data_IF_783331233153
#
_entry.id   IF_783331233153
#
_cell.length_a   1.000
_cell.length_b   1.000
_cell.length_c   1.000
_cell.angle_alpha   90.00
_cell.angle_beta   90.00
_cell.angle_gamma   90.00
#
_symmetry.space_group_name_H-M   'P 1'
#
loop_
_entity.id
_entity.type
_entity.pdbx_description
1 polymer ?
#
# COMPACT_ATOMS: atom_id res chain seq x y z
N UNK A 1 -32.19 34.15 -42.49
CA UNK A 1 -32.13 33.75 -41.56
C UNK A 1 -30.44 33.32 -41.15
N UNK A 2 -29.77 34.21 -40.38
CA UNK A 2 -28.45 33.66 -40.15
C UNK A 2 -28.12 33.03 -38.82
N UNK A 3 -27.62 31.79 -39.22
CA UNK A 3 -27.25 30.81 -38.62
C UNK A 3 -25.67 31.53 -37.76
N UNK A 4 -25.99 31.33 -36.29
CA UNK A 4 -24.81 31.58 -35.55
C UNK A 4 -24.04 30.38 -35.62
N UNK A 5 -22.81 30.32 -35.04
CA UNK A 5 -21.98 29.34 -35.82
C UNK A 5 -21.22 29.70 -33.88
N UNK A 6 -21.58 28.96 -33.00
CA UNK A 6 -20.78 29.15 -31.61
C UNK A 6 -19.39 28.24 -31.82
N UNK A 7 -18.58 28.89 -32.16
CA UNK A 7 -17.24 28.43 -31.98
C UNK A 7 -16.72 28.04 -30.51
N UNK A 8 -17.00 26.67 -29.60
CA UNK A 8 -16.03 27.15 -28.49
C UNK A 8 -14.78 26.64 -28.58
N UNK A 9 -14.16 27.95 -27.90
CA UNK A 9 -12.75 27.86 -27.51
C UNK A 9 -12.84 27.37 -25.95
N UNK A 10 -11.98 26.06 -26.90
CA UNK A 10 -11.53 25.02 -25.08
C UNK A 10 -9.91 25.77 -25.22
N UNK A 11 -10.01 26.62 -23.88
CA UNK A 11 -8.60 27.21 -23.61
C UNK A 11 -7.92 26.51 -22.68
N UNK A 12 -6.95 25.51 -23.23
CA UNK A 12 -6.25 24.78 -23.15
C UNK A 12 -5.26 26.24 -21.74
N UNK A 13 -5.73 25.39 -20.62
CA UNK A 13 -4.64 26.14 -19.58
C UNK A 13 -3.39 25.43 -19.61
N UNK A 14 -2.48 25.95 -20.45
CA UNK A 14 -0.99 25.92 -19.74
C UNK A 14 -0.57 26.39 -18.44
N UNK A 15 -0.18 24.92 -18.17
CA UNK A 15 1.10 25.53 -16.04
C UNK A 15 1.58 25.95 -16.71
N UNK A 16 2.19 27.21 -16.45
CA UNK A 16 3.05 27.52 -16.35
C UNK A 16 3.95 27.56 -15.04
N UNK A 17 4.79 26.73 -15.05
CA UNK A 17 6.35 26.65 -14.07
C UNK A 17 6.70 28.24 -13.83
N UNK A 18 6.16 28.26 -12.33
CA UNK A 18 6.93 29.19 -11.74
C UNK A 18 8.45 28.72 -11.06
N UNK A 19 9.54 28.62 -11.33
CA UNK A 19 10.76 28.58 -11.19
C UNK A 19 11.26 29.75 -10.25
N UNK A 20 11.13 29.80 -8.81
CA UNK A 20 11.56 30.57 -7.26
C UNK A 20 13.01 30.25 -7.80
N UNK A 21 13.50 31.12 -8.69
CA UNK A 21 15.18 31.15 -8.49
C UNK A 21 15.98 32.32 -7.31
N UNK A 22 16.29 31.92 -6.06
CA UNK A 22 16.80 32.13 -5.59
C UNK A 22 18.27 32.79 -6.35
N UNK A 23 18.77 34.01 -6.42
CA UNK A 23 20.22 34.79 -7.11
C UNK A 23 20.95 34.85 -5.82
N UNK A 24 21.43 33.62 -5.69
CA UNK A 24 22.66 33.73 -4.76
C UNK A 24 23.92 33.52 -5.64
N UNK A 25 24.97 33.96 -6.06
CA UNK A 25 26.11 33.47 -6.68
C UNK A 25 27.18 32.55 -6.80
N UNK A 26 26.36 31.42 -6.63
CA UNK A 26 27.06 30.13 -6.21
C UNK A 26 26.89 29.05 -7.76
N UNK A 27 27.69 28.56 -8.06
CA UNK A 27 27.58 27.70 -9.28
C UNK A 27 27.18 26.48 -9.00
N UNK A 28 26.02 26.00 -8.24
CA UNK A 28 25.06 25.14 -7.53
C UNK A 28 24.49 24.62 -8.67
N UNK A 29 24.20 23.85 -9.59
CA UNK A 29 23.58 23.03 -9.83
C UNK A 29 22.28 23.52 -9.66
N UNK A 30 21.17 24.06 -10.39
CA UNK A 30 19.50 24.43 -9.77
C UNK A 30 19.08 22.81 -10.13
N UNK A 31 18.61 22.86 -8.68
CA UNK A 31 17.42 21.71 -7.96
C UNK A 31 16.42 22.09 -8.40
N UNK A 32 16.11 21.24 -9.46
CA UNK A 32 14.41 21.49 -9.91
C UNK A 32 13.28 20.79 -9.25
N UNK A 33 12.58 21.72 -8.49
CA UNK A 33 11.89 21.66 -7.03
C UNK A 33 10.14 21.20 -8.25
N UNK A 34 9.73 20.02 -8.51
CA UNK A 34 8.43 19.47 -8.84
C UNK A 34 7.12 19.29 -7.73
N UNK A 35 6.25 19.93 -8.20
CA UNK A 35 5.15 19.39 -7.56
C UNK A 35 4.15 18.90 -8.58
N UNK A 36 3.14 17.54 -8.29
CA UNK A 36 2.22 16.95 -9.25
C UNK A 36 1.33 16.97 -8.62
N UNK A 37 0.16 17.05 -8.62
CA UNK A 37 -0.89 17.22 -8.10
C UNK A 37 -2.55 16.06 -8.94
N UNK A 38 -2.65 14.84 -8.78
CA UNK A 38 -3.60 13.83 -9.49
C UNK A 38 -4.91 13.99 -8.54
N UNK A 39 -6.09 14.28 -9.10
CA UNK A 39 -7.16 13.14 -8.92
C UNK A 39 -8.81 14.04 -9.76
N UNK A 40 -9.93 13.52 -9.00
CA UNK A 40 -10.93 13.65 -9.76
C UNK A 40 -11.78 14.53 -9.15
N UNK A 41 -13.09 14.50 -9.55
CA UNK A 41 -13.91 15.38 -8.98
C UNK A 41 -14.80 14.50 -7.13
N UNK A 42 -14.19 13.67 -7.13
CA UNK A 42 -14.96 12.84 -5.57
C UNK A 42 -13.45 13.11 -5.08
N UNK A 43 -12.98 12.03 -3.81
CA UNK A 43 -12.11 11.75 -2.91
C UNK A 43 -10.98 11.01 -3.78
N UNK A 44 -10.09 11.59 -3.59
CA UNK A 44 -8.81 11.31 -3.55
C UNK A 44 -7.54 10.87 -2.19
N UNK A 45 -6.97 9.70 -2.13
CA UNK A 45 -6.01 9.81 -1.35
C UNK A 45 -4.62 9.12 -1.81
N UNK A 46 -3.98 9.42 -1.53
CA UNK A 46 -2.39 9.11 -1.83
C UNK A 46 -1.94 8.17 -0.13
N UNK A 47 -2.11 6.76 -0.06
CA UNK A 47 -1.39 6.21 1.15
C UNK A 47 -0.20 5.67 1.49
N UNK A 48 0.63 5.73 0.08
CA UNK A 48 1.65 4.95 -0.30
C UNK A 48 2.90 5.57 -1.56
N UNK A 49 3.99 5.71 -1.57
CA UNK A 49 5.42 6.38 -2.07
C UNK A 49 6.31 5.42 -2.04
N UNK A 50 6.78 5.19 -2.90
CA UNK A 50 7.71 4.55 -3.09
C UNK A 50 8.93 4.77 -4.13
N UNK A 51 9.93 4.85 -4.14
CA UNK A 51 11.18 4.61 -5.04
C UNK A 51 12.24 3.77 -5.72
N UNK A 52 12.68 3.09 -6.91
CA UNK A 52 13.45 2.04 -7.13
C UNK A 52 14.31 2.57 -8.25
N UNK A 53 15.16 1.45 -8.45
CA UNK A 53 16.46 1.38 -9.59
C UNK A 53 15.87 2.71 -10.65
N UNK A 54 16.88 3.67 -11.33
CA UNK A 54 16.56 4.61 -12.06
C UNK A 54 15.09 5.60 -11.83
N UNK A 55 15.29 5.95 -10.38
CA UNK A 55 14.55 7.03 -9.59
C UNK A 55 13.08 6.89 -10.11
N UNK A 56 12.85 5.99 -10.85
CA UNK A 56 10.95 5.95 -10.93
C UNK A 56 10.42 6.44 -9.41
N UNK A 57 9.39 6.93 -9.42
CA UNK A 57 8.21 7.09 -8.28
C UNK A 57 6.54 6.51 -8.51
N UNK A 58 6.89 5.89 -7.16
CA UNK A 58 5.54 4.75 -7.63
C UNK A 58 4.53 5.36 -6.43
N UNK A 59 3.35 5.86 -6.77
CA UNK A 59 2.44 6.38 -5.26
C UNK A 59 0.78 5.42 -5.89
N UNK A 60 1.05 5.13 -4.73
CA UNK A 60 -0.45 4.10 -4.23
C UNK A 60 -1.46 4.94 -3.37
N UNK A 61 -2.84 4.59 -3.46
CA UNK A 61 -3.82 5.25 -2.82
C UNK A 61 -5.36 4.48 -3.15
N UNK A 62 -6.16 5.49 -2.73
CA UNK A 62 -7.41 5.20 -3.21
C UNK A 62 -8.40 6.31 -3.76
N UNK A 63 -9.37 6.06 -4.97
CA UNK A 63 -10.17 6.93 -5.41
C UNK A 63 -11.36 7.03 -5.83
N UNK A 64 -12.00 7.59 -5.15
CA UNK A 64 -13.43 7.43 -5.44
C UNK A 64 -14.30 8.13 -6.79
N UNK A 65 -13.60 8.28 -7.57
CA UNK A 65 -13.54 8.71 -8.96
C UNK A 65 -12.65 7.80 -9.97
N UNK A 66 -13.31 8.15 -11.47
CA UNK A 66 -12.39 7.73 -12.38
C UNK A 66 -10.71 8.34 -12.23
N UNK A 67 -10.03 8.01 -12.38
CA UNK A 67 -8.20 8.71 -12.20
C UNK A 67 -8.31 8.60 -13.40
N UNK A 68 -7.28 9.52 -14.58
CA UNK A 68 -7.14 9.66 -15.78
C UNK A 68 -7.45 8.63 -16.52
N UNK A 69 -9.23 9.00 -16.32
CA UNK A 69 -9.93 8.50 -17.72
C UNK A 69 -10.04 6.57 -17.33
N UNK A 70 -9.48 6.31 -15.93
CA UNK A 70 -10.22 4.97 -15.76
C UNK A 70 -11.18 4.68 -15.32
N UNK A 71 -11.69 3.57 -15.39
CA UNK A 71 -13.68 3.38 -14.65
C UNK A 71 -13.04 3.08 -13.44
N UNK A 72 -14.32 3.90 -12.78
CA UNK A 72 -14.26 3.72 -11.42
C UNK A 72 -15.33 2.85 -11.05
N UNK A 73 -15.26 1.65 -10.06
CA UNK A 73 -16.35 0.49 -9.51
C UNK A 73 -17.15 0.94 -8.68
N UNK A 74 -18.30 1.75 -8.34
CA UNK A 74 -18.91 2.46 -7.69
C UNK A 74 -18.53 3.23 -5.79
N UNK A 75 -17.32 2.79 -5.83
CA UNK A 75 -16.74 2.95 -4.09
C UNK A 75 -15.20 3.36 -4.22
N UNK A 76 -14.49 2.96 -3.44
CA UNK A 76 -12.96 3.64 -3.24
C UNK A 76 -12.32 2.30 -3.94
N UNK A 77 -11.74 2.79 -4.89
CA UNK A 77 -11.06 2.32 -5.57
C UNK A 77 -9.24 2.34 -5.68
N UNK A 78 -8.43 1.05 -5.83
CA UNK A 78 -7.37 0.88 -5.41
C UNK A 78 -6.43 1.79 -6.66
N UNK A 79 -5.74 3.24 -6.57
CA UNK A 79 -5.54 3.52 -8.04
C UNK A 79 -3.37 3.51 -7.34
N UNK A 80 -2.44 2.98 -8.28
CA UNK A 80 -1.11 2.90 -9.03
C UNK A 80 -0.62 3.65 -10.02
N UNK A 81 0.10 4.73 -9.58
CA UNK A 81 1.07 5.41 -10.59
C UNK A 81 1.79 5.99 -10.64
N UNK A 82 2.66 5.77 -11.14
CA UNK A 82 4.44 5.86 -12.20
C UNK A 82 4.50 7.43 -12.41
N UNK A 83 5.90 7.88 -12.08
CA UNK A 83 6.68 8.68 -12.65
C UNK A 83 7.69 8.48 -12.50
N UNK A 84 8.39 9.04 -13.85
CA UNK A 84 10.01 8.83 -14.13
C UNK A 84 10.71 9.91 -13.01
N UNK A 85 11.86 10.08 -12.71
CA UNK A 85 12.70 11.07 -11.66
C UNK A 85 12.59 12.39 -12.12
N UNK A 86 12.25 12.87 -13.14
CA UNK A 86 11.27 14.14 -13.86
C UNK A 86 10.18 14.64 -13.56
N UNK A 87 9.92 13.53 -12.44
CA UNK A 87 8.55 14.28 -12.24
C UNK A 87 7.31 14.12 -13.30
N UNK A 88 7.46 13.57 -14.40
CA UNK A 88 6.79 13.05 -15.65
C UNK A 88 5.68 11.69 -15.91
N UNK A 89 4.92 11.59 -15.04
CA UNK A 89 3.56 10.58 -15.10
C UNK A 89 3.62 9.75 -16.90
N UNK A 90 4.11 8.24 -16.40
CA UNK A 90 4.13 7.30 -16.87
C UNK A 90 2.92 6.75 -17.55
N UNK A 91 2.18 6.50 -16.48
CA UNK A 91 0.94 5.71 -16.66
C UNK A 91 0.11 6.00 -15.13
N UNK A 92 -0.97 5.35 -14.86
CA UNK A 92 -1.79 5.40 -14.18
C UNK A 92 -2.93 3.65 -13.93
N UNK A 93 -2.94 3.07 -13.15
CA UNK A 93 -3.67 2.17 -12.99
C UNK A 93 -4.92 2.40 -12.26
N UNK A 94 -5.75 1.87 -12.05
CA UNK A 94 -6.85 1.51 -10.83
C UNK A 94 -7.60 0.34 -11.42
N UNK A 95 -7.38 -0.07 -9.91
CA UNK A 95 -8.42 -1.22 -9.55
C UNK A 95 -9.47 -1.08 -8.94
N UNK A 96 -10.49 -1.49 -8.93
CA UNK A 96 -11.58 -1.78 -8.02
C UNK A 96 -12.50 -2.91 -8.42
N UNK A 97 -13.59 -3.44 -7.37
CA UNK A 97 -14.86 -4.43 -7.61
C UNK A 97 -15.83 -3.60 -7.93
N UNK A 98 -16.72 -3.85 -6.63
CA UNK A 98 -18.00 -3.20 -6.51
C UNK A 98 -18.55 -2.81 -5.03
N UNK A 99 -17.36 -2.75 -3.82
CA UNK A 99 -17.04 -2.13 -2.36
C UNK A 99 -15.89 -1.70 -2.34
N UNK A 100 -15.84 -1.01 -1.26
CA UNK A 100 -14.72 -0.80 -0.72
C UNK A 100 -13.73 -1.68 -0.68
N UNK A 101 -12.16 -1.11 -1.48
CA UNK A 101 -11.38 -1.22 -0.98
C UNK A 101 -10.52 -0.25 -1.10
N UNK A 102 -9.52 -0.90 -0.02
CA UNK A 102 -8.06 0.52 0.46
C UNK A 102 -6.89 -0.51 0.14
N UNK A 103 -6.14 0.53 -0.94
CA UNK A 103 -4.41 -0.21 -1.01
C UNK A 103 -4.17 0.70 0.02
N UNK A 104 -3.19 0.14 0.86
CA UNK A 104 -2.74 0.60 2.36
C UNK A 104 -1.42 1.18 2.26
N UNK A 105 -0.39 0.06 1.66
CA UNK A 105 0.96 0.32 1.49
C UNK A 105 1.50 -0.04 0.26
N UNK A 106 2.76 0.19 -0.06
CA UNK A 106 3.33 -0.82 -1.25
C UNK A 106 5.07 -0.61 -1.53
N UNK A 107 5.10 -1.79 -1.95
CA UNK A 107 6.97 -1.19 -2.44
C UNK A 107 7.48 -2.15 -3.48
N UNK A 108 8.78 -2.42 -3.98
CA UNK A 108 8.94 -2.69 -4.95
C UNK A 108 10.25 -3.63 -4.76
N UNK A 109 10.86 -4.55 -5.70
CA UNK A 109 11.74 -5.75 -5.51
C UNK A 109 12.39 -5.34 -6.63
N UNK A 110 13.90 -6.21 -6.65
CA UNK A 110 14.96 -6.36 -7.61
C UNK A 110 14.61 -6.14 -8.87
N UNK A 111 13.81 -6.24 -9.34
CA UNK A 111 13.06 -6.70 -11.15
C UNK A 111 11.96 -5.38 -11.33
N UNK A 112 12.02 -4.57 -10.41
CA UNK A 112 11.10 -3.26 -10.34
C UNK A 112 9.50 -3.86 -10.41
N UNK A 113 9.41 -5.00 -9.43
CA UNK A 113 8.16 -5.21 -9.57
C UNK A 113 7.12 -4.57 -8.14
N UNK A 114 6.19 -4.22 -8.47
CA UNK A 114 5.60 -3.53 -7.69
C UNK A 114 4.60 -4.15 -6.82
N UNK A 115 4.32 -4.66 -5.38
CA UNK A 115 3.48 -5.01 -4.43
C UNK A 115 2.67 -3.62 -3.59
N UNK A 116 1.36 -4.25 -4.20
CA UNK A 116 0.25 -3.26 -3.28
C UNK A 116 -0.50 -4.06 -2.31
N UNK A 117 -0.44 -3.79 -0.70
CA UNK A 117 -1.26 -4.50 0.06
C UNK A 117 -2.43 -3.45 0.56
N UNK A 118 -3.60 -4.07 1.13
CA UNK A 118 -4.46 -3.22 1.60
C UNK A 118 -5.65 -3.97 2.03
N UNK A 119 -6.71 -4.15 1.83
CA UNK A 119 -7.88 -4.82 2.30
C UNK A 119 -9.06 -4.97 1.25
N UNK A 120 -10.02 -6.07 0.84
CA UNK A 120 -10.95 -6.05 0.17
C UNK A 120 -12.33 -7.17 1.05
N UNK A 121 -13.46 -6.26 0.83
CA UNK A 121 -14.67 -7.25 0.63
C UNK A 121 -14.87 -8.58 -0.23
N UNK A 122 -14.46 -8.46 -1.54
CA UNK A 122 -14.71 -8.92 -2.47
C UNK A 122 -13.32 -9.75 -2.95
N UNK A 123 -13.77 -10.91 -3.96
CA UNK A 123 -12.75 -11.73 -4.22
C UNK A 123 -12.25 -12.07 -5.33
N UNK A 124 -11.04 -10.99 -5.64
CA UNK A 124 -9.75 -11.11 -6.53
C UNK A 124 -9.63 -12.34 -7.06
N UNK A 125 -10.12 -12.08 -8.45
CA UNK A 125 -9.18 -12.85 -9.60
C UNK A 125 -9.44 -14.53 -9.16
N UNK A 126 -11.21 -15.27 -8.24
CA UNK A 126 -10.94 -16.08 -8.19
C UNK A 126 -10.59 -16.53 -6.32
N UNK A 127 -10.31 -15.34 -6.10
CA UNK A 127 -9.96 -15.86 -4.79
C UNK A 127 -11.48 -15.90 -4.35
N UNK A 128 -12.17 -16.47 -3.23
CA UNK A 128 -12.74 -16.48 -2.58
C UNK A 128 -12.95 -15.49 -1.23
N UNK A 129 -13.51 -14.56 -0.92
CA UNK A 129 -13.86 -13.85 0.23
C UNK A 129 -14.62 -14.55 1.36
N UNK A 130 -14.11 -14.23 2.61
CA UNK A 130 -14.61 -15.15 3.74
C UNK A 130 -15.59 -14.46 4.51
N UNK A 131 -16.52 -13.63 3.94
CA UNK A 131 -17.77 -12.36 4.66
C UNK A 131 -17.41 -11.45 4.80
N UNK A 132 -16.37 -10.99 4.80
CA UNK A 132 -15.69 -9.57 5.72
C UNK A 132 -14.28 -9.13 4.69
N UNK A 133 -13.63 -8.19 5.62
CA UNK A 133 -12.84 -7.61 5.17
C UNK A 133 -11.52 -8.65 5.03
N UNK A 134 -10.66 -8.81 4.01
CA UNK A 134 -9.64 -10.02 3.50
C UNK A 134 -7.90 -8.81 3.20
N UNK A 135 -7.32 -9.38 3.65
CA UNK A 135 -6.06 -8.65 3.04
C UNK A 135 -5.87 -8.92 1.63
N UNK A 136 -5.80 -8.16 1.10
CA UNK A 136 -4.70 -9.27 -0.47
C UNK A 136 -3.11 -8.75 -0.64
N UNK A 137 -2.67 -8.75 -1.43
CA UNK A 137 -1.38 -8.79 -2.14
C UNK A 137 -1.14 -8.89 -3.21
N UNK A 138 -0.85 -7.54 -3.90
CA UNK A 138 -1.12 -7.78 -5.35
C UNK A 138 0.36 -7.39 -6.16
N UNK A 139 0.46 -8.35 -7.20
CA UNK A 139 2.06 -7.89 -7.78
C UNK A 139 1.56 -7.42 -9.28
N UNK A 140 2.47 -6.10 -9.63
CA UNK A 140 2.47 -5.93 -10.93
C UNK A 140 3.77 -5.81 -11.44
N UNK A 141 3.92 -6.01 -12.60
CA UNK A 141 5.54 -5.45 -13.06
C UNK A 141 5.72 -4.00 -13.18
N UNK A 142 6.64 -3.78 -13.78
CA UNK A 142 7.45 -2.23 -14.05
C UNK A 142 6.50 -1.64 -14.79
N UNK A 143 5.68 -2.19 -15.74
CA UNK A 143 4.88 -1.61 -16.75
C UNK A 143 3.47 -1.03 -16.20
N UNK A 144 3.21 -1.95 -15.16
CA UNK A 144 1.65 -1.84 -14.44
C UNK A 144 0.97 -3.01 -14.93
N UNK A 145 1.37 -4.06 -15.19
CA UNK A 145 0.36 -5.04 -15.60
C UNK A 145 0.47 -6.04 -14.76
N UNK A 146 -0.61 -6.21 -14.11
CA UNK A 146 -0.98 -7.00 -13.00
C UNK A 146 -0.48 -8.53 -13.21
N UNK A 147 0.37 -9.30 -12.17
CA UNK A 147 0.59 -10.73 -12.54
C UNK A 147 0.28 -11.62 -11.62
N UNK A 148 -0.61 -11.50 -10.33
CA UNK A 148 -1.39 -12.01 -9.99
C UNK A 148 -2.08 -11.17 -8.40
N UNK A 149 -3.22 -11.55 -8.16
CA UNK A 149 -3.49 -11.37 -6.69
C UNK A 149 -3.60 -12.57 -5.27
N UNK A 150 -2.91 -12.45 -4.23
CA UNK A 150 -3.68 -13.05 -3.15
C UNK A 150 -4.40 -13.02 -2.29
N UNK A 151 -4.98 -13.30 -1.90
CA UNK A 151 -5.94 -13.36 -0.41
C UNK A 151 -6.11 -13.50 0.58
N UNK A 152 -6.01 -13.52 1.73
CA UNK A 152 -5.96 -13.78 2.89
C UNK A 152 -7.00 -13.48 4.02
N UNK A 153 -7.40 -14.53 4.33
CA UNK A 153 -8.38 -14.03 5.77
C UNK A 153 -9.53 -15.35 6.40
N UNK A 154 -10.01 -14.46 7.20
CA UNK A 154 -11.34 -15.47 7.48
C UNK A 154 -12.64 -14.95 7.95
N UNK A 155 -13.50 -15.81 8.90
CA UNK A 155 -14.82 -14.97 8.19
C UNK A 155 -15.11 -13.64 9.37
N UNK A 156 -14.21 -13.15 10.14
CA UNK A 156 -13.78 -12.01 10.80
C UNK A 156 -13.22 -10.63 9.62
N UNK A 157 -12.69 -9.41 10.35
CA UNK A 157 -11.83 -8.81 9.21
C UNK A 157 -10.59 -9.04 9.79
N UNK A 158 -9.61 -8.76 8.17
CA UNK A 158 -8.32 -8.69 8.32
C UNK A 158 -8.09 -7.95 7.71
N UNK A 159 -7.17 -6.93 7.91
CA UNK A 159 -6.72 -6.23 7.26
C UNK A 159 -5.06 -5.75 7.15
N UNK A 160 -3.92 -5.64 5.72
CA UNK A 160 -3.60 -5.45 5.62
C UNK A 160 -3.11 -4.15 5.58
N UNK A 161 -1.83 -3.85 6.42
CA UNK A 161 -1.86 -2.29 6.56
C UNK A 161 0.05 -1.96 6.15
N UNK A 162 0.90 -3.25 6.13
CA UNK A 162 2.43 -2.76 5.42
C UNK A 162 2.53 -3.92 4.83
N UNK A 163 3.84 -3.74 3.89
CA UNK A 163 4.44 -4.33 2.71
C UNK A 163 6.16 -4.28 2.48
N UNK A 164 7.06 -5.12 3.05
CA UNK A 164 8.14 -5.16 2.06
C UNK A 164 8.61 -6.35 1.64
N UNK A 165 9.75 -6.50 1.00
CA UNK A 165 10.60 -7.29 0.31
C UNK A 165 12.11 -7.29 1.30
N UNK A 166 12.71 -9.00 0.80
CA UNK A 166 14.01 -8.82 1.30
C UNK A 166 15.06 -8.90 0.49
N UNK A 167 16.29 -9.15 0.43
CA UNK A 167 17.16 -9.03 -0.34
C UNK A 167 17.04 -10.42 -1.33
N UNK A 168 16.42 -11.32 -1.04
CA UNK A 168 15.51 -12.83 -2.37
C UNK A 168 14.55 -11.97 -2.28
N UNK A 169 14.24 -10.97 -2.52
CA UNK A 169 12.34 -10.92 -3.45
C UNK A 169 11.57 -11.58 -2.69
N UNK A 170 11.42 -12.20 -1.46
CA UNK A 170 10.21 -12.27 -0.33
C UNK A 170 9.61 -11.23 0.28
N UNK A 171 8.48 -11.60 0.08
CA UNK A 171 7.54 -10.31 0.35
C UNK A 171 7.08 -10.47 1.99
N UNK A 172 6.64 -9.35 3.04
CA UNK A 172 6.34 -9.76 4.23
C UNK A 172 5.20 -8.51 3.77
N UNK A 173 4.30 -8.99 4.59
CA UNK A 173 2.59 -8.61 4.69
C UNK A 173 2.33 -8.61 6.01
N UNK A 174 2.32 -7.69 6.94
CA UNK A 174 1.90 -7.08 8.14
C UNK A 174 0.28 -6.32 8.14
N UNK A 175 -0.10 -6.61 8.95
CA UNK A 175 -1.16 -6.05 9.34
C UNK A 175 -2.52 -6.47 10.94
N UNK A 176 -3.52 -6.61 10.25
CA UNK A 176 -4.71 -6.35 11.88
C UNK A 176 -4.47 -8.20 11.62
N UNK A 177 -5.73 -8.91 11.96
CA UNK A 177 -6.43 -9.95 12.15
C UNK A 177 -7.63 -10.59 13.56
N UNK A 178 -8.71 -10.65 13.00
CA UNK A 178 -9.37 -10.81 13.99
C UNK A 178 -10.05 -11.90 13.90
N UNK A 179 -9.57 -12.63 15.23
CA UNK A 179 -9.73 -14.40 15.29
C UNK A 179 -8.03 -14.91 14.70
N UNK A 180 -8.20 -16.27 14.68
CA UNK A 180 -7.31 -17.20 14.28
C UNK A 180 -7.29 -17.29 13.01
N UNK A 181 -6.06 -16.89 12.02
CA UNK A 181 -5.97 -16.89 10.93
C UNK A 181 -5.00 -17.70 10.71
N UNK A 182 -4.77 -18.70 9.46
CA UNK A 182 -3.82 -19.85 8.75
C UNK A 182 -4.07 -20.60 9.76
N UNK A 183 -4.43 -21.20 10.86
CA UNK A 183 -4.59 -22.12 12.11
C UNK A 183 -3.71 -21.30 12.79
N UNK A 184 -2.91 -20.00 13.26
CA UNK A 184 -2.78 -19.40 14.26
C UNK A 184 -4.01 -19.40 15.47
N UNK A 185 -3.63 -19.42 16.45
CA UNK A 185 -4.76 -19.85 17.62
C UNK A 185 -4.91 -17.47 17.73
N UNK A 186 -6.06 -16.97 17.33
CA UNK A 186 -6.11 -16.05 17.93
C UNK A 186 -6.50 -15.46 19.53
N UNK A 187 -5.89 -14.45 19.68
CA UNK A 187 -6.38 -13.79 21.19
C UNK A 187 -7.65 -13.32 20.85
N UNK A 188 -8.56 -12.89 22.31
CA UNK A 188 -9.59 -12.09 22.10
C UNK A 188 -9.27 -10.32 21.65
N UNK A 189 -9.90 -9.97 20.48
CA UNK A 189 -9.34 -8.50 19.76
C UNK A 189 -8.85 -9.02 18.73
N UNK A 190 -8.35 -8.14 18.13
CA UNK A 190 -7.46 -7.76 16.75
C UNK A 190 -6.26 -8.56 17.69
N UNK A 191 -5.51 -8.92 16.38
CA UNK A 191 -4.22 -9.61 16.83
C UNK A 191 -3.15 -9.15 15.22
N UNK A 192 -2.10 -8.72 15.91
CA UNK A 192 -1.22 -8.40 14.79
C UNK A 192 -0.75 -9.38 14.16
N UNK A 193 -0.79 -9.54 12.54
CA UNK A 193 0.03 -10.77 11.67
C UNK A 193 0.82 -10.79 11.16
N UNK A 194 1.76 -10.99 10.22
CA UNK A 194 2.92 -11.21 9.61
C UNK A 194 2.84 -12.51 8.91
N UNK A 195 3.00 -12.08 7.45
CA UNK A 195 2.66 -12.78 6.43
C UNK A 195 4.07 -13.18 5.39
N UNK A 196 4.45 -14.00 5.10
CA UNK A 196 5.58 -14.74 4.35
C UNK A 196 5.26 -15.19 2.82
N UNK A 197 5.53 -14.72 2.01
CA UNK A 197 5.06 -14.85 0.71
C UNK A 197 7.17 -14.74 -0.19
N UNK A 198 6.97 -15.89 -0.97
CA UNK A 198 7.75 -15.62 -1.80
C UNK A 198 7.81 -14.65 -3.30
N UNK A 199 8.50 -14.73 -3.98
CA UNK A 199 8.53 -14.00 -5.20
C UNK A 199 7.46 -14.24 -6.05
N UNK A 200 7.16 -15.65 -5.90
CA UNK A 200 6.23 -16.13 -7.25
C UNK A 200 4.69 -15.78 -6.12
N UNK A 201 4.18 -15.54 -5.27
CA UNK A 201 3.11 -15.06 -4.19
C UNK A 201 2.75 -16.46 -3.90
N UNK A 202 3.64 -17.76 -3.25
CA UNK A 202 3.46 -18.94 -2.38
C UNK A 202 3.79 -18.65 -1.20
N UNK A 203 2.75 -18.46 -0.36
CA UNK A 203 2.93 -18.04 0.98
C UNK A 203 3.78 -19.13 1.56
N UNK A 204 4.49 -19.19 2.78
CA UNK A 204 5.49 -19.40 3.59
C UNK A 204 5.24 -19.91 4.61
N UNK A 205 4.70 -19.33 4.96
CA UNK A 205 4.09 -18.60 6.80
C UNK A 205 3.24 -17.79 7.14
N UNK A 206 2.63 -18.08 7.84
CA UNK A 206 1.75 -16.95 9.20
C UNK A 206 2.76 -16.80 10.41
N UNK A 207 2.54 -15.81 10.98
CA UNK A 207 3.03 -15.27 12.10
C UNK A 207 1.66 -14.45 12.95
N UNK A 208 1.14 -15.13 14.31
CA UNK A 208 -0.04 -14.26 14.98
C UNK A 208 0.56 -14.02 15.96
N UNK A 209 0.31 -12.86 16.68
CA UNK A 209 1.01 -12.35 17.87
C UNK A 209 0.12 -11.21 18.11
N UNK A 210 -0.50 -11.60 19.49
CA UNK A 210 -1.56 -10.83 20.33
C UNK A 210 -1.42 -10.72 21.76
N UNK A 211 -2.66 -10.01 22.84
CA UNK A 211 -2.76 -9.88 23.94
C UNK A 211 -4.14 -10.10 24.09
N UNK A 212 -4.58 -10.21 25.54
CA UNK A 212 -5.77 -10.06 25.75
C UNK A 212 -6.98 -9.23 25.43
N UNK A 213 -6.05 -8.36 24.96
CA UNK A 213 -6.81 -6.80 24.22
C UNK A 213 -6.50 -6.63 22.44
N UNK A 214 -6.73 -5.87 21.91
CA UNK A 214 -6.69 -5.18 20.68
C UNK A 214 -5.18 -4.83 19.96
N UNK A 215 -4.26 -5.60 19.42
CA UNK A 215 -2.85 -5.23 18.81
C UNK A 215 -3.18 -4.93 17.08
N UNK A 216 -2.36 -3.88 17.13
CA UNK A 216 -2.27 -3.22 15.43
C UNK A 216 -0.81 -3.50 14.70
N UNK A 217 -0.73 -3.91 13.82
CA UNK A 217 0.30 -3.92 13.23
C UNK A 217 0.19 -2.85 12.29
N UNK A 218 1.36 -1.59 12.14
CA UNK A 218 0.77 -0.93 11.12
C UNK A 218 2.13 -0.57 10.04
N UNK A 219 3.09 -1.12 9.98
CA UNK A 219 4.21 -0.82 9.35
C UNK A 219 5.03 -2.19 9.38
N UNK A 220 6.18 -3.18 8.13
CA UNK A 220 7.25 -3.74 8.53
C UNK A 220 8.22 -3.64 7.30
N UNK A 221 9.30 -3.49 8.44
CA UNK A 221 10.45 -3.26 6.97
C UNK A 221 11.88 -4.73 7.49
N UNK A 222 12.21 -4.78 6.48
CA UNK A 222 13.54 -5.96 6.98
C UNK A 222 14.92 -4.98 6.98
N UNK A 223 15.89 -5.36 7.83
CA UNK A 223 17.72 -5.21 7.71
C UNK A 223 18.27 -5.84 6.43
N UNK A 224 19.62 -5.42 6.42
CA UNK A 224 20.28 -5.82 5.58
C UNK A 224 20.82 -7.06 5.68
N UNK A 225 20.24 -7.64 6.72
CA UNK A 225 20.51 -9.34 7.45
C UNK A 225 19.01 -10.18 7.01
N UNK A 226 18.03 -9.67 6.28
CA UNK A 226 16.76 -10.33 6.24
C UNK A 226 16.36 -10.29 7.54
N UNK A 227 16.72 -9.50 8.86
CA UNK A 227 15.33 -9.42 9.98
C UNK A 227 14.14 -8.78 9.74
N UNK A 228 13.34 -9.11 10.24
CA UNK A 228 12.01 -8.57 10.03
C UNK A 228 11.78 -7.52 10.96
N UNK A 229 11.47 -6.76 10.92
CA UNK A 229 10.89 -6.11 12.08
C UNK A 229 9.52 -5.05 11.96
N UNK A 230 8.31 -5.53 12.87
CA UNK A 230 6.92 -5.33 12.52
C UNK A 230 6.51 -4.12 13.69
N UNK A 231 5.92 -2.84 13.66
CA UNK A 231 5.37 -2.09 14.48
C UNK A 231 4.27 -1.78 14.25
N UNK A 232 3.74 -0.95 15.68
CA UNK A 232 2.09 -0.70 15.71
C UNK A 232 2.04 -0.25 16.77
N UNK A 233 0.92 -0.22 17.30
CA UNK A 233 0.31 -0.29 18.91
C UNK A 233 -0.14 -1.30 19.39
N UNK A 234 -0.93 -1.49 21.05
CA UNK A 234 -1.15 -2.33 21.35
C UNK A 234 -1.70 -1.74 22.65
N UNK A 235 -3.13 -2.24 22.68
CA UNK A 235 -3.80 -1.94 24.12
C UNK A 235 -3.99 -3.06 25.00
N UNK A 236 -2.76 -3.95 24.77
CA UNK A 236 -2.07 -5.00 26.04
C UNK A 236 -1.41 -4.99 26.04
N UNK A 237 -0.97 -6.28 27.22
CA UNK A 237 0.52 -6.89 27.23
C UNK A 237 1.19 -7.85 26.04
N UNK A 238 1.82 -7.03 25.05
CA UNK A 238 2.41 -7.75 24.64
C UNK A 238 3.57 -8.94 25.15
N UNK A 239 3.29 -10.34 25.18
CA UNK A 239 3.98 -10.96 26.23
C UNK A 239 4.58 -11.35 27.30
N UNK A 240 5.81 -10.83 27.73
CA UNK A 240 6.46 -9.96 29.49
C UNK A 240 6.49 -8.64 29.35
N UNK A 241 5.96 -7.76 28.34
CA UNK A 241 5.84 -6.28 28.19
C UNK A 241 4.35 -6.00 28.89
N UNK A 242 4.69 -4.84 29.91
CA UNK A 242 3.18 -4.53 30.92
C UNK A 242 3.18 -3.12 29.50
N UNK A 243 1.52 -3.03 29.30
CA UNK A 243 1.15 -1.79 29.20
C UNK A 243 1.10 -0.61 29.74
N UNK A 244 1.52 0.24 29.85
CA UNK A 244 1.55 1.36 31.05
C UNK A 244 0.79 2.15 31.13
N UNK A 245 -0.52 2.18 30.92
CA UNK A 245 -1.77 2.44 31.26
C UNK A 245 -2.77 1.58 30.68
N UNK A 246 -4.10 3.09 30.45
CA UNK A 246 -5.48 2.39 29.93
C UNK A 246 -5.87 2.94 28.20
N UNK A 247 -4.02 3.01 27.89
CA UNK A 247 -4.48 3.34 26.29
C UNK A 247 -3.25 2.68 25.49
N UNK A 248 -3.43 2.94 24.03
CA UNK A 248 -2.58 2.09 23.41
C UNK A 248 -0.71 2.72 23.85
N UNK A 249 0.01 1.61 23.31
CA UNK A 249 1.40 1.64 24.01
C UNK A 249 1.72 1.41 22.55
N UNK A 250 3.40 1.94 21.67
CA UNK A 250 4.29 1.54 20.80
C UNK A 250 4.68 -0.26 21.19
N UNK A 251 4.40 -0.81 19.84
CA UNK A 251 5.60 -2.37 19.52
C UNK A 251 6.62 -1.72 18.96
N UNK A 252 7.47 -2.83 19.32
CA UNK A 252 8.42 -3.33 17.89
C UNK A 252 8.73 -4.59 18.44
N UNK A 253 8.81 -5.32 17.16
CA UNK A 253 8.79 -6.82 17.44
C UNK A 253 9.84 -7.46 15.83
N UNK A 254 10.77 -7.39 16.76
CA UNK A 254 11.89 -8.24 15.39
C UNK A 254 11.86 -9.51 15.28
N UNK A 255 11.58 -10.73 14.51
CA UNK A 255 11.76 -11.66 13.72
C UNK A 255 13.15 -12.09 12.89
N UNK A 256 13.64 -13.11 12.66
CA UNK A 256 14.55 -13.83 11.89
C UNK A 256 13.63 -13.64 10.43
N UNK A 257 14.18 -14.10 9.29
CA UNK A 257 14.09 -14.84 8.31
C UNK A 257 13.00 -15.95 7.97
N UNK A 258 12.75 -16.95 8.82
CA UNK A 258 12.20 -18.25 9.13
C UNK A 258 10.71 -17.77 9.99
N UNK A 259 10.64 -16.65 10.14
CA UNK A 259 9.72 -15.98 10.91
C UNK A 259 10.17 -16.49 12.81
N UNK A 260 11.16 -16.74 13.15
CA UNK A 260 11.26 -17.13 14.87
C UNK A 260 11.53 -15.55 15.29
N UNK A 261 10.90 -15.07 16.55
CA UNK A 261 11.06 -13.74 16.97
C UNK A 261 12.32 -14.10 17.95
N UNK A 262 12.78 -12.77 18.12
CA UNK A 262 14.15 -12.67 18.46
C UNK A 262 13.93 -11.76 19.76
#
# INVERSE_FOLDING_TARGET
MKKILHVFLITCFSLTFFSCATKDGSSGTATSFWSEQIGTSSYDYGTGVTLYSSDNIYVSGQSNGGLDGNINSWSDDIFLVKYNSSGTKQWTKQLGIFDNESGVSMTVDSSDNIYVTGYTKEGYDGNSNSENYDIFLMKYNSSGTKQWTKQLGNSAADIGMGVTVDSSDNIYVTGIASGGLDRNTGSVGEDIVLVKYNSSGTKQWTKQLGSSSSDFAWDVTVDSSDNIYVTGFTNGSLEENFNQGSYYDIFLVKYNSDGVKQ
#
